data_IF_320932089798
#
_entry.id   IF_320932089798
#
_cell.length_a   1.000
_cell.length_b   1.000
_cell.length_c   1.000
_cell.angle_alpha   90.00
_cell.angle_beta   90.00
_cell.angle_gamma   90.00
#
_symmetry.space_group_name_H-M   'P 1'
#
loop_
_entity.id
_entity.type
_entity.pdbx_description
1 polymer ?
#
# COMPACT_ATOMS: atom_id res chain seq x y z
N UNK A 1 -11.24 60.74 -44.92
CA UNK A 1 -11.07 60.77 -43.82
C UNK A 1 -12.01 60.39 -42.17
N UNK A 2 -11.62 59.08 -41.91
CA UNK A 2 -12.20 58.44 -40.56
C UNK A 2 -13.09 58.19 -40.91
N UNK A 3 -13.68 56.56 -40.96
CA UNK A 3 -13.79 55.32 -40.36
C UNK A 3 -14.52 56.00 -38.62
N UNK A 4 -15.35 55.54 -38.31
CA UNK A 4 -15.44 53.98 -37.67
C UNK A 4 -16.56 53.03 -36.96
N UNK A 5 -16.22 52.10 -37.64
CA UNK A 5 -17.55 50.77 -37.03
C UNK A 5 -17.40 50.60 -35.68
N UNK A 6 -19.05 50.30 -35.50
CA UNK A 6 -18.99 49.61 -33.97
C UNK A 6 -20.02 48.65 -34.15
N UNK A 7 -19.57 47.40 -34.38
CA UNK A 7 -20.32 45.93 -33.98
C UNK A 7 -20.27 46.38 -32.18
N UNK A 8 -21.03 45.86 -31.18
CA UNK A 8 -21.03 45.12 -30.25
C UNK A 8 -21.60 44.04 -30.10
N UNK A 9 -21.81 42.94 -30.79
CA UNK A 9 -22.93 41.89 -30.73
C UNK A 9 -22.52 41.40 -29.53
N UNK A 10 -23.69 41.23 -28.62
CA UNK A 10 -23.46 40.87 -27.27
C UNK A 10 -23.38 39.25 -27.82
N UNK A 11 -21.65 38.90 -26.97
CA UNK A 11 -21.65 37.33 -26.64
C UNK A 11 -22.32 37.56 -25.10
N UNK A 12 -23.45 36.32 -25.34
CA UNK A 12 -23.49 35.66 -24.09
C UNK A 12 -22.73 34.77 -23.55
N UNK A 13 -21.93 35.47 -22.99
CA UNK A 13 -20.98 34.42 -22.04
C UNK A 13 -21.43 33.12 -21.30
N UNK A 14 -22.16 31.99 -21.93
CA UNK A 14 -22.16 30.83 -20.77
C UNK A 14 -20.91 30.41 -20.40
N UNK A 15 -20.67 30.84 -19.25
CA UNK A 15 -19.39 30.28 -18.57
C UNK A 15 -19.85 29.13 -17.73
N UNK A 16 -20.59 28.14 -18.29
CA UNK A 16 -20.48 26.88 -17.67
C UNK A 16 -19.24 26.31 -16.82
N UNK A 17 -19.13 26.94 -15.64
CA UNK A 17 -17.71 26.58 -14.72
C UNK A 17 -18.49 25.36 -13.84
N UNK A 18 -18.37 24.20 -14.97
CA UNK A 18 -18.52 22.87 -14.41
C UNK A 18 -17.69 22.61 -13.27
N UNK A 19 -18.01 22.80 -12.05
CA UNK A 19 -17.30 22.41 -10.93
C UNK A 19 -17.05 20.98 -10.80
N UNK A 20 -15.49 21.07 -11.40
CA UNK A 20 -14.80 19.76 -11.78
C UNK A 20 -14.37 19.27 -10.35
N UNK A 21 -15.29 18.64 -10.65
CA UNK A 21 -15.47 17.77 -8.55
C UNK A 21 -14.28 16.87 -8.89
N UNK A 22 -12.95 17.25 -8.43
CA UNK A 22 -11.83 15.90 -8.16
C UNK A 22 -12.68 14.99 -7.73
N UNK A 23 -11.97 13.52 -8.51
CA UNK A 23 -12.41 12.55 -8.19
C UNK A 23 -10.67 11.69 -8.08
N UNK A 24 -10.66 11.09 -6.78
CA UNK A 24 -9.23 10.48 -6.41
C UNK A 24 -9.28 9.12 -7.40
N UNK A 25 -10.67 9.16 -7.55
CA UNK A 25 -10.44 7.24 -8.67
C UNK A 25 -10.09 7.64 -10.08
N UNK A 26 -10.08 9.04 -10.45
CA UNK A 26 -9.49 9.37 -12.26
C UNK A 26 -8.01 9.51 -12.06
N UNK A 27 -7.26 9.26 -10.74
CA UNK A 27 -5.78 9.09 -10.78
C UNK A 27 -5.57 7.89 -10.27
N UNK A 28 -5.18 6.91 -11.22
CA UNK A 28 -4.90 5.68 -10.86
C UNK A 28 -3.69 5.41 -9.83
N UNK A 29 -2.80 6.14 -10.59
CA UNK A 29 -1.16 6.28 -10.17
C UNK A 29 -1.09 6.87 -9.03
N UNK A 30 -1.73 7.81 -8.33
CA UNK A 30 -1.95 8.70 -7.17
C UNK A 30 -2.72 7.69 -6.17
N UNK A 31 -3.41 7.34 -6.40
CA UNK A 31 -4.13 6.09 -5.61
C UNK A 31 -3.27 4.98 -5.17
N UNK A 32 -2.64 4.60 -6.15
CA UNK A 32 -1.41 3.24 -5.91
C UNK A 32 -0.93 3.96 -4.72
N UNK A 33 -0.10 4.92 -5.09
CA UNK A 33 1.13 5.62 -4.29
C UNK A 33 0.74 5.91 -2.70
N UNK A 34 -0.33 6.42 -2.57
CA UNK A 34 -1.65 6.37 -1.37
C UNK A 34 -1.86 5.07 -0.88
N UNK A 35 -2.33 3.99 -1.22
CA UNK A 35 -2.31 2.34 -0.88
C UNK A 35 -1.21 1.97 -0.89
N UNK A 36 0.34 1.94 -1.32
CA UNK A 36 1.14 1.44 -1.24
C UNK A 36 1.79 2.18 0.25
N UNK A 37 1.39 3.41 0.79
CA UNK A 37 1.61 3.69 2.25
C UNK A 37 1.08 3.06 3.65
N UNK A 38 -0.22 2.43 3.52
CA UNK A 38 -0.77 1.73 4.09
C UNK A 38 -0.61 0.29 4.82
N UNK A 39 -0.83 0.07 5.79
CA UNK A 39 -0.29 -1.22 6.61
C UNK A 39 -1.32 -2.27 5.48
N UNK A 40 -0.82 -3.33 6.06
CA UNK A 40 -2.22 -4.64 5.82
C UNK A 40 -3.41 -4.76 5.89
N UNK A 41 -3.99 -4.48 7.20
CA UNK A 41 -5.11 -4.37 8.04
C UNK A 41 -6.31 -3.35 7.12
N UNK A 42 -5.60 -1.82 6.95
CA UNK A 42 -5.75 -1.08 6.27
C UNK A 42 -6.08 -1.08 4.83
N UNK A 43 -5.34 -1.78 4.22
CA UNK A 43 -5.08 -2.26 2.75
C UNK A 43 -6.13 -2.65 2.56
N UNK A 44 -6.40 -3.82 3.15
CA UNK A 44 -8.00 -4.67 3.05
C UNK A 44 -8.56 -4.13 3.48
N UNK A 45 -9.20 -3.41 4.53
CA UNK A 45 -10.47 -2.49 4.26
C UNK A 45 -10.24 -1.35 3.38
N UNK A 46 -9.79 -0.89 2.55
CA UNK A 46 -9.78 0.15 1.47
C UNK A 46 -9.92 -0.72 0.26
N UNK A 47 -9.98 -2.17 0.71
CA UNK A 47 -10.08 -3.17 -0.88
C UNK A 47 -12.11 -3.25 -0.77
N UNK A 48 -12.61 -2.78 0.39
CA UNK A 48 -14.01 -2.55 0.12
C UNK A 48 -14.85 -1.17 -0.23
N UNK A 49 -13.97 -0.66 -0.56
CA UNK A 49 -14.54 1.07 -0.67
C UNK A 49 -15.09 0.89 -1.93
N UNK A 50 -14.87 0.58 -3.18
CA UNK A 50 -15.18 0.74 -4.21
C UNK A 50 -14.57 -0.87 -5.22
N UNK A 51 -14.95 -1.01 -6.39
CA UNK A 51 -14.44 -2.28 -7.24
C UNK A 51 -12.94 -1.54 -7.74
N UNK A 52 -12.71 -0.22 -7.69
CA UNK A 52 -11.54 0.47 -8.32
C UNK A 52 -10.44 -0.02 -7.58
N UNK A 53 -10.62 0.14 -5.65
CA UNK A 53 -9.84 0.08 -4.71
C UNK A 53 -9.51 -1.37 -4.85
N UNK A 54 -10.80 -2.27 -4.85
CA UNK A 54 -10.60 -3.55 -4.57
C UNK A 54 -9.40 -4.18 -5.61
N UNK A 55 -9.94 -4.10 -6.94
CA UNK A 55 -9.15 -4.21 -8.38
C UNK A 55 -7.34 -3.80 -8.24
N UNK A 56 -7.06 -2.64 -7.69
CA UNK A 56 -5.82 -2.09 -7.36
C UNK A 56 -5.48 -2.81 -6.05
N UNK A 57 -6.10 -3.53 -4.82
CA UNK A 57 -5.60 -4.42 -3.89
C UNK A 57 -5.36 -5.50 -4.36
N UNK A 58 -6.02 -5.84 -5.11
CA UNK A 58 -5.44 -7.33 -5.36
C UNK A 58 -4.61 -7.24 -6.30
N UNK A 59 -3.81 -6.73 -6.72
CA UNK A 59 -2.74 -6.20 -6.91
C UNK A 59 -1.40 -6.54 -6.60
N UNK A 60 -1.17 -7.37 -6.47
CA UNK A 60 0.27 -8.80 -6.22
C UNK A 60 1.39 -7.63 -5.84
N UNK A 61 1.47 -6.57 -6.72
CA UNK A 61 2.74 -5.81 -6.52
C UNK A 61 2.71 -5.14 -5.60
N UNK A 62 1.37 -4.43 -5.03
CA UNK A 62 1.38 -3.65 -3.84
C UNK A 62 1.76 -4.42 -2.51
N UNK A 63 1.09 -5.90 -2.53
CA UNK A 63 1.57 -6.30 -1.71
C UNK A 63 3.27 -7.14 -1.76
N UNK A 64 3.54 -7.00 -2.52
CA UNK A 64 5.36 -7.49 -2.48
C UNK A 64 6.07 -6.06 -2.00
N UNK A 65 5.81 -4.80 -2.46
CA UNK A 65 5.91 -3.34 -2.16
C UNK A 65 5.80 -3.83 0.11
N UNK A 66 4.98 -4.30 0.43
CA UNK A 66 4.36 -4.20 2.01
C UNK A 66 5.32 -5.17 2.42
N UNK A 67 6.25 -5.86 1.82
CA UNK A 67 6.68 -7.51 2.56
C UNK A 67 7.98 -7.28 2.71
N UNK A 68 8.43 -6.39 1.83
CA UNK A 68 9.57 -6.21 1.23
C UNK A 68 10.26 -4.15 1.41
N UNK A 69 9.27 -3.58 1.90
CA UNK A 69 9.69 -2.22 2.19
C UNK A 69 10.37 -1.79 4.20
N UNK A 70 10.58 -2.77 4.49
CA UNK A 70 11.41 -2.64 5.91
C UNK A 70 12.60 -3.91 5.56
N UNK A 71 12.91 -4.58 4.83
CA UNK A 71 13.85 -5.35 4.30
C UNK A 71 14.54 -5.34 2.79
N UNK A 72 14.96 -4.27 2.97
CA UNK A 72 15.40 -3.86 1.35
C UNK A 72 17.17 -4.42 1.35
N UNK A 73 17.68 -4.71 0.24
CA UNK A 73 16.77 -5.57 -0.79
C UNK A 73 16.33 -6.86 -0.86
N UNK A 74 15.08 -6.73 -1.87
CA UNK A 74 14.67 -8.43 -1.79
C UNK A 74 15.43 -10.03 -2.26
N UNK A 75 15.64 -10.69 -1.65
CA UNK A 75 15.90 -11.63 -1.82
C UNK A 75 16.34 -12.21 -3.16
N UNK A 76 17.74 -12.62 -3.40
CA UNK A 76 16.97 -13.18 -4.79
C UNK A 76 16.78 -14.54 -5.44
N UNK A 77 15.78 -14.50 -5.84
CA UNK A 77 14.81 -15.78 -6.34
C UNK A 77 13.80 -15.81 -5.11
N UNK A 78 13.42 -15.08 -4.56
CA UNK A 78 11.76 -15.08 -3.93
C UNK A 78 10.64 -15.53 -4.68
N UNK A 79 10.62 -14.67 -5.77
CA UNK A 79 9.34 -15.14 -6.64
C UNK A 79 8.96 -16.04 -7.25
N UNK A 80 9.45 -16.86 -7.25
CA UNK A 80 9.10 -18.48 -7.30
C UNK A 80 8.30 -19.15 -6.16
N UNK A 81 9.15 -18.90 -4.97
CA UNK A 81 8.84 -19.81 -3.80
C UNK A 81 7.53 -18.68 -3.79
N UNK A 82 7.50 -17.40 -3.68
CA UNK A 82 6.10 -16.76 -3.22
C UNK A 82 5.35 -16.99 -4.75
N UNK A 83 5.63 -17.48 -5.67
CA UNK A 83 4.02 -17.81 -6.85
C UNK A 83 4.41 -19.36 -6.13
N UNK A 84 4.49 -20.02 -5.68
CA UNK A 84 4.15 -21.23 -5.32
C UNK A 84 3.19 -21.20 -3.56
N UNK A 85 3.20 -20.62 -3.48
CA UNK A 85 3.15 -19.91 -1.70
C UNK A 85 1.28 -19.27 -2.54
N UNK A 86 1.40 -18.77 -3.43
CA UNK A 86 0.13 -18.58 -3.93
C UNK A 86 -0.38 -16.59 -3.80
N UNK A 87 1.64 -16.03 -3.72
CA UNK A 87 1.08 -14.41 -4.37
C UNK A 87 1.41 -14.07 -3.05
N UNK A 88 2.31 -12.51 -3.23
CA UNK A 88 2.96 -11.80 -2.01
C UNK A 88 1.59 -11.67 -1.25
N UNK A 89 0.53 -11.34 -1.26
CA UNK A 89 -0.46 -11.39 -0.41
C UNK A 89 -0.48 -12.92 0.54
N UNK A 90 -0.69 -13.97 0.50
CA UNK A 90 -0.86 -14.95 0.91
C UNK A 90 0.88 -15.34 2.03
N UNK A 91 1.80 -14.49 1.35
CA UNK A 91 3.09 -14.50 2.08
C UNK A 91 3.27 -13.53 3.29
N UNK A 92 2.49 -12.43 3.21
CA UNK A 92 2.26 -11.02 4.07
C UNK A 92 1.27 -11.82 4.94
N UNK A 93 0.59 -12.34 4.79
CA UNK A 93 -0.93 -12.81 6.20
C UNK A 93 0.03 -14.01 6.62
N UNK A 94 0.69 -14.79 5.98
CA UNK A 94 1.34 -15.63 6.82
C UNK A 94 2.61 -15.76 7.52
N UNK A 95 3.12 -15.04 6.87
CA UNK A 95 4.67 -14.66 7.49
C UNK A 95 4.89 -13.50 7.94
N UNK A 96 4.97 -12.39 6.98
CA UNK A 96 5.23 -10.91 7.68
C UNK A 96 4.48 -10.50 8.84
N UNK A 97 3.32 -10.93 8.54
CA UNK A 97 2.11 -10.17 9.33
C UNK A 97 2.20 -10.40 11.07
N UNK A 98 2.08 -12.13 10.88
CA UNK A 98 2.72 -12.60 12.42
C UNK A 98 4.16 -11.89 12.97
N UNK A 99 5.04 -11.94 12.68
CA UNK A 99 6.17 -11.58 12.53
C UNK A 99 6.25 -9.68 12.91
N UNK A 100 5.42 -9.62 12.15
CA UNK A 100 4.96 -8.03 12.68
C UNK A 100 4.45 -7.54 13.46
N UNK A 101 3.52 -8.35 14.32
CA UNK A 101 2.62 -8.07 15.43
C UNK A 101 3.56 -8.89 16.54
N UNK A 102 4.77 -9.80 16.44
CA UNK A 102 5.55 -9.75 17.75
C UNK A 102 6.47 -8.75 17.84
N UNK A 103 6.58 -7.97 16.92
CA UNK A 103 8.16 -7.25 17.04
C UNK A 103 6.98 -5.51 17.28
N UNK A 104 5.57 -5.38 16.98
CA UNK A 104 4.56 -4.76 17.57
C UNK A 104 4.80 -4.52 19.02
N UNK A 105 4.42 -5.88 19.61
CA UNK A 105 4.26 -6.23 20.88
C UNK A 105 5.43 -5.58 21.48
N UNK A 106 6.67 -6.08 21.58
CA UNK A 106 7.97 -6.15 21.95
C UNK A 106 8.27 -4.88 21.80
N UNK A 107 8.03 -4.08 21.15
CA UNK A 107 8.09 -2.49 21.20
C UNK A 107 7.04 -1.34 21.66
N UNK A 108 6.05 -2.24 22.57
CA UNK A 108 4.95 -1.37 23.33
C UNK A 108 5.83 -0.75 24.58
N UNK A 109 7.40 -0.05 24.34
CA UNK A 109 7.80 0.75 25.60
C UNK A 109 7.97 1.98 24.25
N UNK A 110 8.23 3.47 25.04
CA UNK A 110 8.23 4.38 24.87
C UNK A 110 8.83 4.94 23.80
N UNK A 111 9.08 4.48 22.85
CA UNK A 111 9.60 4.57 21.48
C UNK A 111 8.99 5.90 20.48
N UNK A 112 9.16 6.56 19.64
CA UNK A 112 8.81 7.57 18.85
C UNK A 112 8.02 6.43 17.93
N UNK A 113 7.09 7.18 17.01
CA UNK A 113 6.43 6.48 16.04
C UNK A 113 7.53 6.47 14.50
N UNK A 114 8.38 7.02 14.51
CA UNK A 114 9.01 7.25 13.30
C UNK A 114 10.27 5.87 13.54
N UNK A 115 10.53 5.79 15.02
CA UNK A 115 11.36 4.89 14.82
C UNK A 115 10.74 3.28 14.90
N UNK A 116 9.28 3.41 14.83
CA UNK A 116 8.44 2.04 14.45
C UNK A 116 8.39 1.77 13.06
N UNK A 117 8.73 2.45 12.02
CA UNK A 117 8.89 2.36 10.87
C UNK A 117 10.14 1.46 10.16
N UNK A 118 11.34 1.60 11.00
CA UNK A 118 13.02 0.84 10.87
C UNK A 118 13.23 -0.30 11.73
N UNK A 119 12.96 -0.99 10.54
CA UNK A 119 13.21 -2.61 11.52
C UNK A 119 14.80 -2.48 12.27
N UNK A 120 15.47 -2.68 13.30
CA UNK A 120 16.92 -3.45 13.23
C UNK A 120 16.69 -4.89 13.06
N UNK A 121 17.74 -5.26 12.10
CA UNK A 121 17.64 -6.44 11.28
C UNK A 121 17.93 -7.50 12.33
N UNK A 122 18.26 -7.21 13.44
CA UNK A 122 18.36 -8.25 14.59
C UNK A 122 17.39 -8.80 14.94
N UNK A 123 16.50 -7.56 15.56
CA UNK A 123 14.93 -8.02 15.49
C UNK A 123 14.29 -8.97 14.70
N UNK A 124 14.42 -8.59 13.65
CA UNK A 124 13.93 -9.10 12.46
C UNK A 124 13.99 -10.45 12.46
N UNK A 125 15.81 -10.64 12.40
CA UNK A 125 15.55 -12.37 12.85
C UNK A 125 15.85 -12.84 13.88
N UNK A 126 15.82 -12.71 15.20
CA UNK A 126 15.52 -13.19 16.10
C UNK A 126 13.51 -13.74 15.88
N UNK A 127 12.86 -12.43 16.02
CA UNK A 127 11.58 -12.85 15.41
C UNK A 127 11.09 -13.80 14.55
N UNK A 128 11.89 -14.01 13.46
CA UNK A 128 11.56 -15.19 12.34
C UNK A 128 12.12 -16.29 12.85
N UNK A 129 13.44 -16.23 13.52
CA UNK A 129 13.87 -17.48 13.72
C UNK A 129 13.26 -18.04 14.93
N UNK A 130 12.52 -17.49 15.78
CA UNK A 130 11.30 -17.85 16.76
C UNK A 130 9.97 -18.00 16.24
N UNK A 131 9.74 -17.31 15.19
CA UNK A 131 8.50 -17.58 14.31
C UNK A 131 8.38 -19.27 13.84
N UNK A 132 9.44 -19.51 12.66
CA UNK A 132 10.22 -20.70 12.14
C UNK A 132 10.03 -21.71 13.34
N UNK A 133 10.78 -22.05 14.81
CA UNK A 133 10.65 -22.86 15.72
C UNK A 133 9.06 -23.18 15.92
N UNK A 134 8.00 -22.25 16.38
CA UNK A 134 6.69 -22.40 16.18
C UNK A 134 6.17 -22.62 15.16
N UNK A 135 5.71 -22.43 14.43
CA UNK A 135 5.66 -22.96 13.00
C UNK A 135 6.00 -24.46 12.85
N UNK A 136 7.40 -25.00 13.02
CA UNK A 136 7.03 -25.94 12.63
C UNK A 136 7.13 -27.36 14.31
N UNK A 137 6.85 -26.69 14.95
CA UNK A 137 6.33 -27.62 15.81
C UNK A 137 4.33 -27.42 15.67
N UNK A 138 4.27 -26.64 15.47
CA UNK A 138 3.04 -26.51 14.95
C UNK A 138 2.15 -27.94 14.26
N UNK A 139 3.39 -27.83 13.21
CA UNK A 139 3.33 -29.04 11.88
C UNK A 139 3.03 -30.64 12.19
N UNK A 140 4.13 -30.63 13.19
CA UNK A 140 4.59 -32.11 14.25
C UNK A 140 3.50 -32.48 14.99
N UNK A 141 2.38 -31.93 15.12
CA UNK A 141 0.87 -32.45 16.15
C UNK A 141 0.71 -32.88 14.63
#
# INVERSE_FOLDING_TARGET
>A
MVQSCKNENDQSDQSNETDQTFSINDNTDILIEVLKRLDGRSLSTAACVCKQWCSIVRNDSLWEHLCFRNVSPPPIGVRPVVSALGGYKRLYMVCVRPVLSRLKRRRVGNESEVVRRVWNQHEVELSLSLFCVEYYESLNC
#
